data_IF_094486206771
#
_entry.id   IF_094486206771
#
_cell.length_a   1.000
_cell.length_b   1.000
_cell.length_c   1.000
_cell.angle_alpha   90.00
_cell.angle_beta   90.00
_cell.angle_gamma   90.00
#
_symmetry.space_group_name_H-M   'P 1'
#
loop_
_entity.id
_entity.type
_entity.pdbx_description
1 polymer ?
#
# COMPACT_ATOMS: atom_id res chain seq x y z
N UNK A 1 1.31 17.98 60.96
CA UNK A 1 2.23 17.26 60.33
C UNK A 1 0.76 16.62 58.97
N UNK A 2 -0.72 16.43 58.81
CA UNK A 2 -1.03 15.90 57.90
C UNK A 2 -1.28 17.13 56.35
N UNK A 3 -1.68 18.22 57.10
CA UNK A 3 -1.69 19.33 55.84
C UNK A 3 -0.32 19.46 54.85
N UNK A 4 1.05 18.95 55.42
CA UNK A 4 1.93 18.97 54.65
C UNK A 4 2.11 17.83 53.80
N UNK A 5 1.50 16.60 54.34
CA UNK A 5 1.09 15.44 53.43
C UNK A 5 0.36 15.46 52.06
N UNK A 6 -0.65 16.50 52.81
CA UNK A 6 -1.85 16.81 51.86
C UNK A 6 -1.06 17.61 50.19
N UNK A 7 -0.05 18.46 50.74
CA UNK A 7 0.45 19.17 49.59
C UNK A 7 1.30 18.61 48.96
N UNK A 8 2.46 17.58 49.24
CA UNK A 8 3.38 16.62 48.58
C UNK A 8 2.25 16.21 47.76
N UNK A 9 1.14 15.29 48.28
CA UNK A 9 0.27 14.13 47.13
C UNK A 9 0.18 15.14 46.23
N UNK A 10 -1.02 16.69 46.14
CA UNK A 10 -1.56 16.59 45.25
C UNK A 10 -0.39 17.59 44.29
N UNK A 11 1.03 18.13 45.21
CA UNK A 11 1.52 18.40 44.18
C UNK A 11 2.59 17.18 42.79
N UNK A 12 2.67 16.04 43.14
CA UNK A 12 2.88 14.84 42.90
C UNK A 12 1.82 14.36 41.50
N UNK A 13 0.53 14.60 41.98
CA UNK A 13 -0.43 13.98 40.93
C UNK A 13 -0.58 15.06 40.16
N UNK A 14 -0.35 16.36 40.47
CA UNK A 14 -0.35 17.66 39.24
C UNK A 14 1.28 17.53 38.52
N UNK A 15 2.07 17.26 39.05
CA UNK A 15 3.35 17.07 37.83
C UNK A 15 3.07 15.50 37.15
N UNK A 16 2.38 14.48 37.83
CA UNK A 16 2.13 13.18 36.98
C UNK A 16 1.48 13.49 35.91
N UNK A 17 0.29 14.44 35.95
CA UNK A 17 -1.26 15.01 35.22
C UNK A 17 -0.15 16.05 34.21
N UNK A 18 0.95 16.61 34.33
CA UNK A 18 1.09 17.37 33.12
C UNK A 18 1.77 16.35 31.99
N UNK A 19 2.27 15.31 32.73
CA UNK A 19 3.32 14.58 31.81
C UNK A 19 2.57 13.52 31.44
N UNK A 20 1.41 12.84 31.86
CA UNK A 20 0.04 12.41 31.06
C UNK A 20 -0.46 13.51 29.64
N UNK A 21 -0.75 14.68 30.26
CA UNK A 21 -0.63 15.40 29.17
C UNK A 21 0.13 16.03 28.02
N UNK A 22 1.25 15.86 28.43
CA UNK A 22 2.24 16.18 27.54
C UNK A 22 2.49 14.74 26.52
N UNK A 23 2.55 13.58 27.16
CA UNK A 23 2.34 12.71 26.24
C UNK A 23 1.57 12.43 25.55
N UNK A 24 0.10 12.62 26.13
CA UNK A 24 -0.69 12.51 25.27
C UNK A 24 -1.00 13.50 23.80
N UNK A 25 -0.66 14.52 23.73
CA UNK A 25 -0.20 15.08 22.55
C UNK A 25 1.02 14.84 21.63
N UNK A 26 2.23 13.84 22.50
CA UNK A 26 2.89 13.90 21.86
C UNK A 26 2.12 12.26 20.56
N UNK A 27 0.92 11.54 21.10
CA UNK A 27 0.72 10.64 20.86
C UNK A 27 -0.55 11.10 19.89
N UNK A 28 -1.20 12.08 20.11
CA UNK A 28 -2.11 12.83 19.60
C UNK A 28 -1.22 13.04 18.12
N UNK A 29 -0.67 13.76 18.28
CA UNK A 29 0.68 14.63 17.00
C UNK A 29 1.04 13.07 15.99
N UNK A 30 1.54 12.22 16.84
CA UNK A 30 2.05 10.74 16.13
C UNK A 30 0.69 10.37 15.23
N UNK A 31 -0.46 9.84 15.51
CA UNK A 31 -1.37 9.62 15.14
C UNK A 31 -2.03 10.42 13.90
N UNK A 32 -2.09 11.56 14.03
CA UNK A 32 -2.66 12.30 13.24
C UNK A 32 -1.58 12.05 12.26
N UNK A 33 -0.54 12.37 11.84
CA UNK A 33 0.59 12.43 11.23
C UNK A 33 0.48 11.03 10.71
N UNK A 34 0.22 9.76 10.72
CA UNK A 34 0.34 8.76 10.34
C UNK A 34 -0.87 8.67 9.67
N UNK A 35 -1.93 9.25 10.43
CA UNK A 35 -3.52 9.23 8.89
C UNK A 35 -3.30 10.06 7.99
N UNK A 36 -2.39 10.97 8.03
CA UNK A 36 -2.26 12.05 6.94
C UNK A 36 -1.64 11.10 5.71
N UNK A 37 -0.61 10.29 6.19
CA UNK A 37 0.18 9.46 5.47
C UNK A 37 -0.51 8.41 4.89
N UNK A 38 -1.30 7.92 5.70
CA UNK A 38 -2.15 6.20 4.81
C UNK A 38 -3.45 7.26 3.91
N UNK A 39 -3.72 8.82 4.31
CA UNK A 39 -4.78 9.23 3.47
C UNK A 39 -4.02 9.53 2.46
N UNK A 40 -3.05 9.75 1.83
CA UNK A 40 -1.86 9.85 0.80
C UNK A 40 -2.24 9.24 -0.19
N UNK A 41 -2.17 8.00 -0.01
CA UNK A 41 -2.40 6.25 -1.07
C UNK A 41 -4.06 5.41 -0.52
N UNK A 42 -4.80 5.87 0.36
CA UNK A 42 -5.73 5.26 0.41
C UNK A 42 -7.08 5.96 0.66
N UNK A 43 -7.93 5.64 -0.20
CA UNK A 43 -8.34 4.40 -0.93
C UNK A 43 -7.26 4.08 -2.09
N UNK A 44 -6.59 3.13 -2.23
CA UNK A 44 -6.43 2.80 -3.59
C UNK A 44 -7.22 3.09 -4.71
N UNK A 45 -6.65 3.54 -5.78
CA UNK A 45 -7.82 3.45 -7.24
C UNK A 45 -6.59 2.86 -8.19
N UNK A 46 -7.96 2.96 -8.90
CA UNK A 46 -7.19 2.39 -10.63
C UNK A 46 -6.71 3.53 -11.26
N UNK A 47 -5.37 3.36 -12.17
CA UNK A 47 -4.95 4.01 -13.15
C UNK A 47 -5.65 4.34 -13.91
N UNK A 48 -5.74 5.88 -14.19
CA UNK A 48 -6.48 6.59 -14.89
C UNK A 48 -6.32 6.56 -16.50
N UNK A 49 -4.79 6.11 -17.06
CA UNK A 49 -4.64 5.61 -18.53
C UNK A 49 -3.86 4.52 -18.63
N UNK A 50 -3.56 4.02 -19.62
CA UNK A 50 -2.59 3.06 -20.58
C UNK A 50 -1.34 3.69 -20.24
N UNK A 51 -1.34 4.79 -20.46
CA UNK A 51 0.06 5.86 -20.37
C UNK A 51 0.54 5.86 -18.91
N UNK A 52 -0.31 6.00 -17.91
CA UNK A 52 -0.05 6.10 -16.15
C UNK A 52 0.84 5.02 -16.16
N UNK A 53 -0.07 3.46 -15.99
CA UNK A 53 -0.06 2.59 -15.76
C UNK A 53 1.78 2.08 -16.91
N UNK A 54 1.71 2.56 -17.98
CA UNK A 54 3.10 2.16 -18.67
C UNK A 54 4.34 3.12 -18.04
N UNK A 55 4.21 4.12 -17.26
CA UNK A 55 5.38 5.11 -16.94
C UNK A 55 5.51 4.33 -15.58
N UNK A 56 4.25 3.95 -14.98
CA UNK A 56 4.23 3.52 -13.28
C UNK A 56 5.60 2.32 -13.14
N UNK A 57 4.96 1.07 -14.55
CA UNK A 57 5.77 -0.15 -14.98
C UNK A 57 7.12 0.06 -15.37
N UNK A 58 7.53 1.44 -15.68
CA UNK A 58 8.83 1.99 -16.09
C UNK A 58 9.86 1.72 -14.94
N UNK A 59 8.64 2.50 -14.29
CA UNK A 59 9.95 3.14 -12.75
C UNK A 59 9.84 1.78 -11.62
N UNK A 60 9.09 1.05 -12.10
CA UNK A 60 8.73 -0.48 -11.04
C UNK A 60 9.93 -1.64 -12.29
N UNK A 61 11.08 -1.78 -10.78
CA UNK A 61 12.36 -2.87 -11.32
C UNK A 61 11.96 -4.25 -11.09
N UNK A 62 10.85 -4.42 -11.38
CA UNK A 62 10.77 -6.20 -11.13
C UNK A 62 10.64 -6.68 -12.36
N UNK A 63 10.43 -6.39 -13.70
CA UNK A 63 10.68 -6.91 -14.81
C UNK A 63 12.13 -7.03 -15.17
N UNK A 64 12.38 -6.54 -14.69
CA UNK A 64 14.28 -5.63 -14.99
C UNK A 64 15.23 -6.77 -14.00
N UNK A 65 14.56 -7.78 -13.09
CA UNK A 65 14.94 -8.84 -11.88
C UNK A 65 15.14 -10.06 -12.39
N UNK A 66 16.47 -10.78 -12.64
CA UNK A 66 16.48 -11.57 -13.44
C UNK A 66 15.13 -12.95 -13.79
N UNK A 67 15.30 -13.44 -14.63
CA UNK A 67 14.22 -14.67 -14.87
C UNK A 67 14.08 -15.45 -13.79
N UNK A 68 12.27 -15.70 -14.17
CA UNK A 68 11.86 -16.49 -12.80
C UNK A 68 11.96 -18.16 -13.15
N UNK A 69 12.93 -19.36 -12.69
CA UNK A 69 13.07 -20.27 -13.04
C UNK A 69 12.25 -21.18 -12.37
N UNK A 70 11.15 -20.74 -11.88
CA UNK A 70 9.75 -21.46 -10.90
C UNK A 70 8.25 -20.73 -11.41
N UNK A 71 6.94 -21.41 -10.83
CA UNK A 71 6.40 -20.62 -11.07
C UNK A 71 6.21 -20.04 -10.03
N UNK A 72 6.21 -20.41 -8.71
CA UNK A 72 6.40 -19.76 -7.89
C UNK A 72 7.22 -18.43 -7.44
N UNK A 73 8.07 -18.52 -7.89
CA UNK A 73 9.04 -17.35 -8.21
C UNK A 73 8.56 -16.20 -9.34
N UNK A 74 7.59 -16.62 -10.32
CA UNK A 74 6.96 -15.81 -11.12
C UNK A 74 5.88 -15.24 -10.74
N UNK A 75 5.39 -16.08 -9.36
CA UNK A 75 4.33 -15.67 -8.28
C UNK A 75 4.40 -14.63 -7.88
N UNK A 76 5.76 -15.12 -7.19
CA UNK A 76 6.37 -14.03 -6.04
C UNK A 76 6.69 -12.62 -6.69
N UNK A 77 7.17 -12.83 -8.29
CA UNK A 77 7.23 -11.35 -8.62
C UNK A 77 6.23 -10.36 -9.42
N UNK A 78 4.97 -10.97 -9.36
CA UNK A 78 3.39 -9.89 -9.15
C UNK A 78 3.27 -9.80 -7.68
N UNK A 79 3.50 -10.70 -7.02
CA UNK A 79 2.84 -10.08 -5.57
C UNK A 79 3.92 -9.13 -5.32
N UNK A 80 5.35 -9.15 -5.64
CA UNK A 80 6.15 -7.74 -5.91
C UNK A 80 5.02 -6.44 -6.50
N UNK A 81 4.97 -6.69 -7.54
CA UNK A 81 4.46 -5.70 -8.27
C UNK A 81 3.13 -5.15 -7.60
N UNK A 82 2.15 -5.97 -6.93
CA UNK A 82 1.13 -6.10 -6.42
C UNK A 82 1.00 -5.00 -4.90
N UNK A 83 2.00 -5.36 -4.40
CA UNK A 83 2.68 -4.70 -3.15
C UNK A 83 2.96 -3.16 -3.16
N UNK A 84 3.84 -3.32 -4.20
CA UNK A 84 4.64 -1.75 -4.82
C UNK A 84 3.40 -0.75 -5.53
N UNK A 85 2.74 -1.73 -6.21
CA UNK A 85 1.54 -0.52 -6.51
C UNK A 85 0.80 -0.46 -5.30
N UNK A 86 0.74 -1.27 -4.60
CA UNK A 86 -0.70 -0.63 -2.84
C UNK A 86 0.21 0.31 -2.19
N UNK A 87 1.61 0.31 -2.12
CA UNK A 87 2.54 1.38 -1.23
C UNK A 87 2.26 2.83 -1.97
N UNK A 88 2.16 2.71 -3.59
CA UNK A 88 1.50 4.10 -4.24
C UNK A 88 0.48 4.57 -4.55
N UNK A 89 -0.54 3.76 -4.04
CA UNK A 89 -1.72 4.05 -4.03
C UNK A 89 -2.66 3.55 -5.25
N UNK A 90 -2.14 2.69 -5.86
CA UNK A 90 -2.59 2.00 -7.25
C UNK A 90 -3.14 0.75 -6.51
N UNK A 91 -4.36 0.30 -8.08
CA UNK A 91 -4.72 -1.71 -7.34
C UNK A 91 -4.07 -2.18 -8.62
N UNK A 92 -3.75 -3.17 -8.24
CA UNK A 92 -2.65 -4.03 -9.20
C UNK A 92 -3.46 -5.37 -8.57
N UNK A 93 -3.79 -6.41 -9.35
CA UNK A 93 -4.56 -7.67 -8.51
C UNK A 93 -3.21 -9.31 -9.59
N UNK A 94 -2.38 -9.59 -8.75
CA UNK A 94 -2.07 -11.11 -9.58
C UNK A 94 -3.36 -11.88 -9.51
N UNK A 95 -3.57 -12.56 -10.48
CA UNK A 95 -3.64 -14.03 -11.32
C UNK A 95 -2.59 -15.23 -10.88
N UNK A 96 -3.45 -16.17 -11.07
CA UNK A 96 -2.91 -17.77 -11.09
C UNK A 96 -3.67 -18.41 -11.20
N UNK A 97 -4.06 -19.14 -12.64
CA UNK A 97 -4.49 -19.93 -13.30
C UNK A 97 -3.98 -21.03 -13.84
N UNK A 98 -4.72 -22.06 -13.93
CA UNK A 98 -4.54 -23.52 -14.31
C UNK A 98 -4.35 -23.16 -16.00
N UNK A 99 -3.28 -24.09 -16.48
CA UNK A 99 -2.47 -25.16 -16.14
C UNK A 99 -1.00 -24.61 -16.12
N UNK A 100 -0.86 -23.37 -16.09
CA UNK A 100 -0.13 -22.19 -15.34
C UNK A 100 0.27 -21.23 -15.97
N UNK A 101 -0.49 -19.83 -15.68
CA UNK A 101 -0.50 -18.54 -16.42
C UNK A 101 -0.53 -17.58 -14.62
N UNK A 102 0.58 -17.48 -14.65
CA UNK A 102 0.37 -16.01 -13.74
C UNK A 102 0.25 -14.54 -14.61
N UNK A 103 -0.62 -13.38 -14.15
CA UNK A 103 -0.48 -12.50 -14.99
C UNK A 103 -1.07 -11.30 -13.69
N UNK A 104 -0.24 -10.24 -13.87
CA UNK A 104 -0.65 -8.89 -13.32
C UNK A 104 -2.23 -8.45 -13.82
N UNK A 105 -2.75 -8.06 -13.31
CA UNK A 105 -4.19 -7.00 -13.78
C UNK A 105 -4.55 -5.97 -13.29
N UNK A 106 -4.74 -4.95 -13.65
CA UNK A 106 -5.18 -3.70 -13.70
C UNK A 106 -6.29 -3.58 -14.14
N UNK A 107 -7.44 -2.21 -14.16
CA UNK A 107 -8.60 -1.93 -14.27
C UNK A 107 -8.52 -0.73 -14.96
N UNK A 108 -8.38 -0.38 -16.50
CA UNK A 108 -8.99 1.43 -16.76
C UNK A 108 -10.11 1.36 -17.30
N UNK A 109 -10.38 2.62 -17.26
CA UNK A 109 -12.21 2.79 -17.99
C UNK A 109 -12.75 1.36 -17.90
N UNK A 110 -12.79 0.66 -16.81
CA UNK A 110 -13.80 -0.37 -16.88
C UNK A 110 -13.21 -1.70 -17.44
N UNK A 111 -11.53 -1.29 -18.57
CA UNK A 111 -11.01 -2.45 -19.13
C UNK A 111 -10.12 -3.52 -18.37
N UNK A 112 -9.98 -4.50 -18.19
CA UNK A 112 -9.01 -5.51 -18.14
C UNK A 112 -7.60 -5.59 -18.96
N UNK A 113 -6.30 -4.90 -18.24
CA UNK A 113 -5.33 -4.71 -18.96
C UNK A 113 -4.48 -6.00 -17.88
N UNK A 114 -3.87 -6.72 -18.73
CA UNK A 114 -2.91 -7.59 -18.62
C UNK A 114 -1.49 -8.06 -18.77
N UNK A 115 -1.02 -8.35 -17.97
CA UNK A 115 0.68 -8.47 -18.30
C UNK A 115 1.65 -9.70 -17.81
N UNK A 116 2.36 -9.60 -18.10
CA UNK A 116 3.38 -10.96 -17.37
C UNK A 116 3.98 -10.19 -16.41
N UNK A 117 4.38 -10.73 -15.03
CA UNK A 117 5.35 -9.95 -14.50
C UNK A 117 6.66 -9.72 -14.78
N UNK A 118 7.02 -9.98 -15.66
CA UNK A 118 8.51 -9.75 -15.96
C UNK A 118 8.41 -9.06 -17.42
N UNK A 119 7.38 -8.32 -17.71
CA UNK A 119 7.30 -7.54 -19.10
C UNK A 119 6.15 -6.30 -18.59
N UNK A 120 6.86 -5.18 -18.82
CA UNK A 120 6.23 -3.86 -18.78
C UNK A 120 5.43 -3.58 -20.05
N UNK A 121 4.62 -4.43 -20.89
CA UNK A 121 3.79 -4.20 -22.13
C UNK A 121 2.17 -4.95 -21.74
N UNK A 122 1.35 -4.40 -21.33
CA UNK A 122 0.07 -4.53 -20.82
C UNK A 122 -0.19 -4.65 -22.12
N UNK A 123 -1.56 -5.72 -22.04
CA UNK A 123 -2.25 -6.06 -23.47
C UNK A 123 -3.74 -5.98 -22.51
N UNK A 124 -4.77 -5.17 -23.25
CA UNK A 124 -5.80 -5.69 -23.45
C UNK A 124 -6.80 -7.03 -23.57
N UNK A 125 -7.05 -7.55 -22.40
CA UNK A 125 -7.78 -9.22 -22.71
C UNK A 125 -9.23 -8.80 -23.64
N UNK A 126 -9.29 -9.00 -24.39
CA UNK A 126 -10.81 -8.32 -24.99
C UNK A 126 -11.20 -9.91 -24.86
N UNK A 127 -11.42 -11.03 -24.54
CA UNK A 127 -12.31 -11.67 -24.16
C UNK A 127 -13.16 -11.49 -22.98
N UNK A 128 -12.50 -11.03 -22.22
CA UNK A 128 -13.25 -10.68 -20.31
C UNK A 128 -14.47 -9.33 -20.34
N UNK A 129 -14.69 -8.75 -21.58
CA UNK A 129 -15.31 -7.31 -21.28
C UNK A 129 -15.10 -6.33 -20.74
N UNK A 130 -16.25 -5.21 -19.96
CA UNK A 130 -16.03 -4.48 -19.60
C UNK A 130 -16.46 -4.74 -17.82
N UNK A 131 -15.40 -4.35 -17.19
CA UNK A 131 -16.01 -4.29 -15.06
C UNK A 131 -16.73 -3.35 -14.67
N UNK A 132 -18.23 -3.50 -14.43
CA UNK A 132 -18.72 -2.55 -14.27
C UNK A 132 -18.76 -2.17 -12.70
#
# INVERSE_FOLDING_TARGET
MVVMALLVVSRSDYEALQADLANLQADYDSAKSELDDIKKVYPARDFSSLEELKDWLLENDVSELPPAATVEQLYSKGLTIQEDALKDGYIISVDFDTPIYVACVAIIDGYLWVWEPESDDPFLYSGWGQVR
#
